data_IF_332005955471
#
_entry.id   IF_332005955471
#
_cell.length_a   1.000
_cell.length_b   1.000
_cell.length_c   1.000
_cell.angle_alpha   90.00
_cell.angle_beta   90.00
_cell.angle_gamma   90.00
#
_symmetry.space_group_name_H-M   'P 1'
#
loop_
_entity.id
_entity.type
_entity.pdbx_description
1 polymer ?
#
# COMPACT_ATOMS: atom_id res chain seq x y z
N UNK A 1 25.11 65.58 2.30
CA UNK A 1 25.70 65.29 0.32
C UNK A 1 27.02 64.67 0.86
N UNK A 2 27.39 63.56 0.34
CA UNK A 2 28.41 62.39 0.29
C UNK A 2 28.71 62.14 -1.70
N UNK A 3 29.79 63.28 -1.86
CA UNK A 3 30.11 63.06 -3.42
C UNK A 3 30.90 62.03 -3.50
N UNK A 4 30.81 61.33 -4.28
CA UNK A 4 31.62 60.11 -5.12
C UNK A 4 32.39 60.83 -5.76
N UNK A 5 33.70 61.27 -5.14
CA UNK A 5 34.77 61.68 -6.60
C UNK A 5 35.66 60.45 -6.64
N UNK A 6 35.34 59.66 -7.92
CA UNK A 6 35.77 58.54 -8.41
C UNK A 6 36.19 58.58 -9.44
N UNK A 7 36.50 59.83 -9.88
CA UNK A 7 37.34 60.25 -11.42
C UNK A 7 38.13 60.94 -11.04
N UNK A 8 39.36 60.79 -10.47
CA UNK A 8 40.23 62.26 -10.70
C UNK A 8 41.04 61.61 -12.22
N UNK A 9 41.04 62.68 -13.32
CA UNK A 9 41.08 62.74 -14.55
C UNK A 9 42.53 62.33 -15.14
N UNK A 10 43.30 61.41 -14.54
CA UNK A 10 44.62 60.95 -14.46
C UNK A 10 44.22 59.41 -15.76
N UNK A 11 45.34 59.09 -16.49
CA UNK A 11 45.32 58.10 -17.42
C UNK A 11 45.33 56.89 -16.74
N UNK A 12 46.33 56.89 -15.32
CA UNK A 12 46.64 55.64 -14.46
C UNK A 12 44.86 55.39 -13.95
N UNK A 13 44.41 55.85 -13.71
CA UNK A 13 42.69 56.22 -12.75
C UNK A 13 41.58 55.68 -13.79
N UNK A 14 41.81 56.04 -15.15
CA UNK A 14 41.10 55.81 -15.84
C UNK A 14 41.23 54.31 -16.65
N UNK A 15 42.46 54.06 -17.16
CA UNK A 15 42.66 52.42 -17.11
C UNK A 15 41.98 51.78 -16.26
N UNK A 16 42.55 51.72 -14.86
CA UNK A 16 41.86 51.04 -13.47
C UNK A 16 40.65 50.90 -13.42
N UNK A 17 39.47 52.24 -13.99
CA UNK A 17 38.53 52.02 -14.13
C UNK A 17 37.29 51.37 -15.04
N UNK A 18 37.95 51.21 -16.17
CA UNK A 18 37.73 50.63 -17.62
C UNK A 18 38.31 49.49 -16.96
N UNK A 19 39.10 49.01 -16.04
CA UNK A 19 39.83 47.06 -16.07
C UNK A 19 37.95 47.05 -14.73
N UNK A 20 38.13 47.50 -14.09
CA UNK A 20 37.37 47.40 -13.30
C UNK A 20 35.98 47.42 -14.08
N UNK A 21 35.33 48.10 -14.58
CA UNK A 21 33.66 47.91 -15.50
C UNK A 21 33.99 46.97 -16.08
N UNK A 22 34.79 46.45 -16.86
CA UNK A 22 35.09 45.60 -17.67
C UNK A 22 34.50 44.42 -16.88
N UNK A 23 35.26 43.98 -15.85
CA UNK A 23 35.38 42.96 -14.56
C UNK A 23 33.76 42.89 -14.19
N UNK A 24 33.08 44.15 -13.92
CA UNK A 24 31.68 44.15 -12.85
C UNK A 24 30.71 43.61 -14.70
N UNK A 25 31.03 44.41 -16.01
CA UNK A 25 29.71 43.59 -16.94
C UNK A 25 30.09 41.93 -16.54
N UNK A 26 31.55 41.61 -16.88
CA UNK A 26 31.54 39.97 -17.20
C UNK A 26 30.65 39.33 -15.58
N UNK A 27 30.80 39.39 -14.58
CA UNK A 27 30.42 39.63 -13.43
C UNK A 27 28.98 39.53 -13.79
N UNK A 28 28.24 40.60 -14.06
CA UNK A 28 26.95 40.62 -14.01
C UNK A 28 26.43 39.56 -15.14
N UNK A 29 27.22 39.29 -16.18
CA UNK A 29 26.85 38.75 -17.24
C UNK A 29 26.68 36.64 -16.70
N UNK A 30 27.58 36.76 -15.89
CA UNK A 30 28.05 35.55 -15.07
C UNK A 30 27.09 34.88 -14.08
N UNK A 31 26.60 36.19 -13.20
CA UNK A 31 25.23 36.27 -12.10
C UNK A 31 23.72 35.69 -12.68
N UNK A 32 24.02 36.34 -14.20
CA UNK A 32 22.67 35.97 -14.82
C UNK A 32 22.86 34.84 -14.86
N UNK A 33 23.32 34.22 -15.74
CA UNK A 33 23.27 32.87 -16.17
C UNK A 33 23.67 31.29 -15.24
N UNK A 34 24.00 32.56 -14.09
CA UNK A 34 23.65 31.25 -12.79
C UNK A 34 22.65 31.53 -11.96
N UNK A 35 21.61 32.65 -12.20
CA UNK A 35 20.65 32.67 -11.77
C UNK A 35 19.55 31.85 -12.74
N UNK A 36 19.44 32.04 -13.80
CA UNK A 36 18.89 31.02 -14.52
C UNK A 36 19.48 30.01 -14.25
N UNK A 37 20.25 28.89 -14.43
CA UNK A 37 20.46 27.64 -13.62
C UNK A 37 19.83 27.69 -12.76
N UNK A 38 20.04 28.17 -11.86
CA UNK A 38 19.95 27.77 -10.51
C UNK A 38 18.14 28.11 -9.91
N UNK A 39 17.42 28.54 -11.25
CA UNK A 39 16.08 28.67 -11.59
C UNK A 39 15.61 27.17 -11.60
N UNK A 40 16.16 27.20 -12.72
CA UNK A 40 15.79 25.54 -13.31
C UNK A 40 16.23 24.81 -12.47
N UNK A 41 16.93 24.63 -12.02
CA UNK A 41 17.51 23.54 -11.05
C UNK A 41 16.81 23.70 -9.93
N UNK A 42 15.92 24.66 -9.53
CA UNK A 42 14.83 24.86 -8.50
C UNK A 42 13.46 24.33 -9.15
N UNK A 43 13.27 24.47 -9.98
CA UNK A 43 11.71 24.06 -10.69
C UNK A 43 12.11 22.46 -11.15
N UNK A 44 12.69 22.11 -10.61
CA UNK A 44 13.28 20.52 -11.10
C UNK A 44 12.62 19.82 -10.03
N UNK A 45 13.69 20.65 -8.90
CA UNK A 45 13.48 20.12 -7.42
C UNK A 45 12.04 20.05 -6.96
N UNK A 46 11.35 21.35 -6.82
CA UNK A 46 10.11 21.13 -6.71
C UNK A 46 8.81 19.94 -7.53
N UNK A 47 9.49 20.28 -8.55
CA UNK A 47 8.56 18.72 -9.42
C UNK A 47 8.80 17.31 -9.40
N UNK A 48 10.24 17.52 -8.71
CA UNK A 48 10.92 16.25 -7.86
C UNK A 48 9.80 15.86 -6.70
N UNK A 49 9.42 17.00 -5.87
CA UNK A 49 9.32 16.88 -4.33
C UNK A 49 7.99 16.80 -4.24
N UNK A 50 6.77 17.53 -5.59
CA UNK A 50 5.81 17.36 -5.34
C UNK A 50 5.16 15.57 -6.08
N UNK A 51 6.55 14.98 -6.98
CA UNK A 51 6.37 13.49 -7.13
C UNK A 51 6.27 12.58 -6.12
N UNK A 52 7.46 13.16 -5.36
CA UNK A 52 7.65 11.98 -4.69
C UNK A 52 6.68 11.63 -3.36
N UNK A 53 6.00 12.91 -3.10
CA UNK A 53 4.73 13.17 -2.21
C UNK A 53 3.90 12.67 -2.44
N UNK A 54 3.74 12.53 -3.84
CA UNK A 54 2.04 11.85 -4.86
C UNK A 54 2.68 10.19 -4.34
N UNK A 55 3.76 9.59 -5.01
CA UNK A 55 4.28 8.82 -5.12
C UNK A 55 4.03 7.94 -3.47
N UNK A 56 4.61 8.66 -2.45
CA UNK A 56 4.18 8.39 -1.10
C UNK A 56 2.82 7.95 -0.90
N UNK A 57 2.01 8.67 -1.20
CA UNK A 57 0.57 8.85 -0.49
C UNK A 57 0.21 7.57 -1.53
N UNK A 58 0.42 7.50 -2.77
CA UNK A 58 -0.06 5.97 -3.58
C UNK A 58 0.48 4.47 -2.98
N UNK A 59 1.57 4.60 -2.57
CA UNK A 59 2.44 3.92 -2.65
C UNK A 59 2.03 3.11 -0.91
N UNK A 60 1.15 4.06 0.52
CA UNK A 60 0.58 3.61 0.92
C UNK A 60 -1.03 3.02 1.06
N UNK A 61 -1.62 3.58 -0.16
CA UNK A 61 -3.08 3.25 -0.46
C UNK A 61 -2.74 2.02 -1.25
N UNK A 62 -1.83 1.48 -1.73
CA UNK A 62 -1.30 0.21 -2.50
C UNK A 62 -1.08 -0.82 -1.60
N UNK A 63 -0.38 -0.57 -0.60
CA UNK A 63 0.04 -1.23 0.75
C UNK A 63 -1.03 -1.67 1.47
N UNK A 64 -2.33 -0.72 1.43
CA UNK A 64 -3.19 -1.55 2.39
C UNK A 64 -4.16 -1.93 1.63
N UNK A 65 -4.31 -1.81 0.02
CA UNK A 65 -5.62 -2.26 -0.52
C UNK A 65 -4.85 -3.36 -0.82
N UNK A 66 -3.35 -3.96 -0.96
CA UNK A 66 -2.46 -5.35 -0.91
C UNK A 66 -3.21 -5.99 -0.09
N UNK A 67 -2.97 -5.56 1.50
CA UNK A 67 -3.68 -6.60 2.72
C UNK A 67 -4.74 -6.94 2.37
N UNK A 68 -5.67 -6.23 2.00
CA UNK A 68 -7.12 -6.26 2.14
C UNK A 68 -7.19 -7.21 1.16
N UNK A 69 -6.99 -7.29 0.02
CA UNK A 69 -7.36 -8.07 -1.23
C UNK A 69 -6.49 -9.65 -0.88
N UNK A 70 -5.53 -9.59 -0.04
CA UNK A 70 -4.63 -10.83 -0.01
C UNK A 70 -5.60 -11.60 1.66
N UNK A 71 -6.26 -10.77 2.45
CA UNK A 71 -6.81 -11.53 3.51
C UNK A 71 -8.32 -11.86 2.73
N UNK A 72 -9.09 -10.61 1.41
CA UNK A 72 -10.05 -11.41 1.28
C UNK A 72 -9.67 -12.89 0.39
N UNK A 73 -8.60 -13.34 -0.50
CA UNK A 73 -8.05 -14.25 -1.13
C UNK A 73 -7.81 -15.42 -0.17
N UNK A 74 -7.18 -15.28 1.04
CA UNK A 74 -7.28 -15.88 2.13
C UNK A 74 -8.72 -16.63 2.28
N UNK A 75 -9.62 -15.88 2.99
CA UNK A 75 -10.14 -16.29 3.17
C UNK A 75 -11.42 -16.84 2.41
N UNK A 76 -11.33 -16.52 1.00
CA UNK A 76 -11.91 -17.13 -0.03
C UNK A 76 -11.39 -18.73 -0.24
N UNK A 77 -9.81 -18.88 -0.20
CA UNK A 77 -9.45 -20.34 0.00
C UNK A 77 -9.88 -20.48 0.74
N UNK A 78 -9.94 -20.81 1.82
CA UNK A 78 -10.43 -21.02 3.47
C UNK A 78 -11.64 -22.09 3.19
N UNK A 79 -12.77 -20.71 2.17
CA UNK A 79 -13.67 -20.96 1.88
C UNK A 79 -13.92 -22.72 0.96
N UNK A 80 -13.39 -22.13 -0.15
CA UNK A 80 -12.74 -23.37 -1.11
C UNK A 80 -12.77 -24.83 -0.51
N UNK A 81 -11.67 -24.96 0.71
CA UNK A 81 -11.19 -25.65 1.28
C UNK A 81 -12.51 -26.57 1.80
N UNK A 82 -12.95 -25.71 2.75
CA UNK A 82 -13.87 -25.96 3.54
C UNK A 82 -15.27 -26.98 2.76
N UNK A 83 -15.41 -26.13 1.95
CA UNK A 83 -16.80 -26.30 0.77
C UNK A 83 -15.82 -27.67 0.19
N UNK A 84 -14.76 -27.99 -0.51
CA UNK A 84 -14.55 -29.32 -1.44
C UNK A 84 -14.57 -30.09 0.26
N UNK A 85 -14.16 -30.14 1.32
CA UNK A 85 -14.08 -30.95 2.46
C UNK A 85 -15.75 -31.17 2.68
N UNK A 86 -16.84 -30.38 2.89
CA UNK A 86 -17.74 -30.45 2.95
C UNK A 86 -18.93 -31.44 1.62
N UNK A 87 -17.60 -31.50 0.44
CA UNK A 87 -18.44 -31.93 -0.70
C UNK A 87 -17.84 -33.54 -0.66
N UNK A 88 -16.75 -33.82 -0.16
CA UNK A 88 -16.02 -35.01 0.10
C UNK A 88 -16.96 -35.78 0.99
N UNK A 89 -17.33 -35.18 1.91
CA UNK A 89 -17.53 -35.65 3.39
C UNK A 89 -19.25 -36.33 2.76
N UNK A 90 -20.17 -35.56 1.85
CA UNK A 90 -20.86 -35.57 1.40
C UNK A 90 -20.94 -37.11 -0.23
N UNK A 91 -19.68 -37.21 0.08
CA UNK A 91 -19.86 -38.03 -1.58
C UNK A 91 -19.25 -40.31 -0.56
N UNK A 92 -18.57 -39.72 0.67
CA UNK A 92 -17.75 -40.46 1.20
C UNK A 92 -19.37 -41.37 2.08
N UNK A 93 -19.73 -42.77 1.92
CA UNK A 93 -20.57 -43.91 2.10
C UNK A 93 -20.12 -43.78 3.40
N UNK A 94 -19.31 -44.01 3.98
CA UNK A 94 -18.39 -43.91 5.56
C UNK A 94 -18.88 -42.94 6.57
N UNK A 95 -18.88 -41.82 5.96
CA UNK A 95 -19.21 -40.69 6.72
C UNK A 95 -20.64 -40.36 6.70
N UNK A 96 -21.72 -40.86 5.61
CA UNK A 96 -22.77 -40.67 5.51
C UNK A 96 -23.54 -42.61 6.49
N UNK A 97 -23.00 -43.19 6.45
CA UNK A 97 -23.56 -43.93 7.61
C UNK A 97 -23.16 -43.66 9.19
N UNK A 98 -21.97 -43.07 9.38
CA UNK A 98 -21.76 -42.38 10.60
C UNK A 98 -22.67 -41.41 11.09
N UNK A 99 -23.36 -40.60 10.02
CA UNK A 99 -24.31 -39.46 10.25
C UNK A 99 -25.56 -40.46 10.57
N UNK A 100 -25.59 -41.46 9.85
CA UNK A 100 -27.24 -42.21 9.93
C UNK A 100 -27.06 -42.87 11.56
N UNK A 101 -25.93 -43.08 11.87
CA UNK A 101 -26.14 -44.15 12.90
C UNK A 101 -25.83 -43.20 14.35
N UNK A 102 -25.26 -42.02 14.43
CA UNK A 102 -25.16 -41.29 15.30
C UNK A 102 -26.68 -40.12 15.44
N UNK A 103 -26.93 -39.58 14.23
CA UNK A 103 -28.41 -38.55 14.35
C UNK A 103 -29.20 -39.19 14.22
N UNK A 104 -29.47 -40.26 13.67
CA UNK A 104 -31.10 -41.08 12.99
C UNK A 104 -31.19 -42.42 13.85
N UNK A 105 -29.94 -42.79 14.49
CA UNK A 105 -30.04 -44.18 14.98
C UNK A 105 -30.45 -45.61 14.19
N UNK A 106 -29.74 -45.47 12.68
CA UNK A 106 -29.95 -46.32 11.78
C UNK A 106 -28.95 -47.62 12.53
N UNK A 107 -29.29 -48.85 12.10
CA UNK A 107 -28.50 -50.09 12.20
C UNK A 107 -28.71 -51.33 11.22
N UNK A 108 -27.50 -52.12 11.25
CA UNK A 108 -27.11 -52.50 9.93
C UNK A 108 -28.39 -54.04 10.41
N UNK A 109 -28.45 -55.21 9.23
CA UNK A 109 -29.13 -56.49 9.73
C UNK A 109 -28.68 -57.00 10.80
N UNK A 110 -29.18 -57.38 12.14
CA UNK A 110 -27.98 -58.05 12.65
C UNK A 110 -27.66 -57.53 13.92
N UNK A 111 -27.36 -55.98 13.68
CA UNK A 111 -26.90 -55.27 14.93
C UNK A 111 -28.50 -54.35 16.03
N UNK A 112 -27.82 -54.23 17.07
CA UNK A 112 -28.79 -54.02 18.53
C UNK A 112 -28.69 -52.74 18.97
N UNK A 113 -29.32 -51.67 19.18
CA UNK A 113 -28.93 -50.48 19.35
C UNK A 113 -29.10 -50.64 21.36
N UNK A 114 -28.14 -49.96 21.91
CA UNK A 114 -28.39 -50.02 23.00
C UNK A 114 -28.53 -48.03 23.60
N UNK A 115 -29.84 -47.79 23.91
CA UNK A 115 -29.82 -46.22 24.49
C UNK A 115 -29.38 -46.62 25.92
N UNK A 116 -28.38 -45.40 26.23
CA UNK A 116 -28.02 -45.29 27.63
C UNK A 116 -28.87 -43.97 28.27
N UNK A 117 -29.27 -44.15 29.87
CA UNK A 117 -29.95 -43.11 30.51
C UNK A 117 -29.14 -41.78 30.13
N UNK A 118 -29.26 -41.21 29.32
CA UNK A 118 -28.61 -39.56 28.63
C UNK A 118 -28.43 -39.37 27.43
N UNK A 119 -29.05 -40.21 26.46
CA UNK A 119 -28.89 -39.91 25.14
C UNK A 119 -30.13 -39.11 24.26
N UNK A 120 -31.43 -38.56 25.29
CA UNK A 120 -32.78 -38.16 25.28
C UNK A 120 -32.54 -36.64 24.95
N UNK A 121 -31.21 -36.15 25.18
CA UNK A 121 -31.55 -34.94 25.35
C UNK A 121 -30.69 -34.06 23.41
N UNK A 122 -30.28 -34.76 22.89
CA UNK A 122 -29.47 -34.98 21.69
C UNK A 122 -30.26 -34.42 20.32
N UNK A 123 -31.28 -35.53 20.57
CA UNK A 123 -31.58 -35.47 19.48
C UNK A 123 -33.15 -34.77 19.53
N UNK A 124 -33.47 -33.77 19.97
CA UNK A 124 -34.72 -32.62 20.10
C UNK A 124 -34.30 -31.22 20.12
N UNK A 125 -33.26 -30.63 19.55
CA UNK A 125 -32.73 -30.06 20.01
C UNK A 125 -32.09 -29.14 18.06
N UNK A 126 -32.28 -29.72 16.79
CA UNK A 126 -32.12 -29.54 15.46
C UNK A 126 -33.21 -29.36 14.77
N UNK A 127 -34.56 -29.17 15.37
CA UNK A 127 -35.49 -28.74 14.33
C UNK A 127 -36.05 -27.76 14.91
N UNK A 128 -35.58 -26.78 15.09
CA UNK A 128 -36.23 -25.59 15.09
C UNK A 128 -35.07 -24.32 14.46
N UNK A 129 -35.47 -23.70 13.32
CA UNK A 129 -34.97 -22.30 12.76
C UNK A 129 -35.01 -22.39 11.45
N UNK A 130 -36.59 -21.82 11.06
CA UNK A 130 -36.87 -21.77 10.01
C UNK A 130 -37.29 -19.59 10.05
#
# INVERSE_FOLDING_TARGET
>A
MSNNIENIGNQYTSEKNKKKQRHQMKMRVVKKRIALFAGIMLAIIIVLSIMLVAQKHRNDTDAQERKHKEEQFQKQQNEEIALKEQLNNLNDKDYIEKIARDDYYLSNKGEVIFKLPGDKQSSNSNSSNN
#
